data_IF_880967458160
#
_entry.id   IF_880967458160
#
_cell.length_a   1.000
_cell.length_b   1.000
_cell.length_c   1.000
_cell.angle_alpha   90.00
_cell.angle_beta   90.00
_cell.angle_gamma   90.00
#
_symmetry.space_group_name_H-M   'P 1'
#
loop_
_entity.id
_entity.type
_entity.pdbx_description
1 polymer ?
#
# COMPACT_ATOMS: atom_id res chain seq x y z
N UNK A 1 19.53 -2.10 32.16
CA UNK A 1 17.91 -1.65 31.24
C UNK A 1 18.19 -1.82 29.86
N UNK A 2 17.67 -2.75 28.95
CA UNK A 2 17.44 -2.66 27.64
C UNK A 2 16.58 -1.90 26.76
N UNK A 3 17.49 -0.99 26.08
CA UNK A 3 16.78 -0.12 24.92
C UNK A 3 16.66 -1.40 23.86
N UNK A 4 15.47 -1.37 23.37
CA UNK A 4 15.03 -1.76 22.43
C UNK A 4 14.97 -0.80 21.24
N UNK A 5 15.80 -0.87 20.04
CA UNK A 5 15.00 0.58 19.06
C UNK A 5 14.38 -0.12 18.75
N UNK A 6 13.07 0.85 18.28
CA UNK A 6 11.78 0.91 17.80
C UNK A 6 11.84 0.51 16.57
N UNK A 7 12.57 0.91 15.77
CA UNK A 7 12.80 0.61 13.82
C UNK A 7 13.23 -0.69 13.88
N UNK A 8 14.06 -1.35 14.54
CA UNK A 8 14.29 -2.65 14.91
C UNK A 8 12.91 -4.13 15.16
N UNK A 9 12.55 -3.60 15.91
CA UNK A 9 11.16 -3.83 16.44
C UNK A 9 9.94 -4.16 15.28
N UNK A 10 9.94 -2.93 14.65
CA UNK A 10 9.11 -2.91 13.19
C UNK A 10 9.53 -2.96 12.66
N UNK A 11 10.75 -3.83 11.94
CA UNK A 11 11.44 -4.25 11.10
C UNK A 11 11.20 -6.05 11.49
N UNK A 12 11.33 -6.28 12.81
CA UNK A 12 11.17 -7.62 12.83
C UNK A 12 9.63 -8.22 12.69
N UNK A 13 9.00 -6.89 13.24
CA UNK A 13 7.48 -7.20 13.00
C UNK A 13 6.79 -7.13 11.35
N UNK A 14 7.40 -6.52 10.68
CA UNK A 14 7.47 -6.53 9.10
C UNK A 14 7.51 -7.92 8.73
N UNK A 15 8.50 -8.50 9.23
CA UNK A 15 9.56 -10.21 9.05
C UNK A 15 8.26 -11.05 9.38
N UNK A 16 7.83 -10.24 10.75
CA UNK A 16 6.50 -11.67 11.16
C UNK A 16 5.22 -11.78 10.17
N UNK A 17 4.30 -10.85 10.12
CA UNK A 17 3.30 -10.12 9.01
C UNK A 17 3.69 -10.47 7.85
N UNK A 18 5.27 -11.00 7.06
CA UNK A 18 5.75 -10.98 5.72
C UNK A 18 4.96 -12.01 5.13
N UNK A 19 3.45 -13.00 5.31
CA UNK A 19 2.41 -13.74 4.70
C UNK A 19 1.42 -12.76 4.57
N UNK A 20 1.05 -11.98 5.31
CA UNK A 20 -0.51 -10.91 4.77
C UNK A 20 0.39 -10.11 4.64
N UNK A 21 1.61 -9.70 4.34
CA UNK A 21 1.47 -8.56 3.65
C UNK A 21 2.04 -8.79 1.81
N UNK A 22 2.41 -9.83 1.71
CA UNK A 22 3.32 -10.13 0.49
C UNK A 22 1.94 -11.08 0.08
N UNK A 23 1.15 -11.52 0.53
CA UNK A 23 -0.55 -11.52 0.14
C UNK A 23 -1.00 -10.17 -0.70
N UNK A 24 -0.73 -9.70 0.17
CA UNK A 24 -1.78 -8.19 -0.11
C UNK A 24 -0.70 -7.37 -1.15
N UNK A 25 0.51 -7.40 -0.76
CA UNK A 25 1.18 -6.86 -1.90
C UNK A 25 1.41 -7.80 -3.11
N UNK A 26 1.13 -8.75 -3.28
CA UNK A 26 1.19 -10.12 -4.61
C UNK A 26 -0.47 -9.23 -5.03
N UNK A 27 -1.62 -9.28 -4.51
CA UNK A 27 -2.28 -8.39 -5.09
C UNK A 27 -2.70 -7.50 -5.90
N UNK A 28 -1.80 -6.71 -5.66
CA UNK A 28 -1.35 -4.84 -5.93
C UNK A 28 -0.51 -5.50 -7.04
N UNK A 29 0.69 -5.50 -7.00
CA UNK A 29 1.48 -6.12 -8.16
C UNK A 29 0.87 -6.48 -9.25
N UNK A 30 -0.16 -7.50 -8.96
CA UNK A 30 -0.72 -8.62 -10.26
C UNK A 30 -1.23 -7.17 -10.86
N UNK A 31 -2.08 -6.97 -10.24
CA UNK A 31 -3.40 -5.86 -10.30
C UNK A 31 -2.60 -4.95 -11.52
N UNK A 32 -1.53 -4.64 -11.32
CA UNK A 32 -0.55 -2.95 -11.86
C UNK A 32 0.20 -4.01 -13.05
N UNK A 33 0.79 -4.83 -12.95
CA UNK A 33 1.83 -5.67 -14.11
C UNK A 33 0.83 -6.30 -14.86
N UNK A 34 -0.38 -6.50 -14.96
CA UNK A 34 -1.52 -7.54 -15.22
C UNK A 34 -2.10 -6.56 -16.47
N UNK A 35 -1.76 -5.73 -16.39
CA UNK A 35 -2.70 -4.69 -17.62
C UNK A 35 -2.01 -4.19 -18.66
N UNK A 36 -2.52 -4.35 -19.49
CA UNK A 36 -2.00 -4.12 -21.08
C UNK A 36 -1.81 -2.44 -21.23
N UNK A 37 -0.79 -1.75 -21.79
CA UNK A 37 -0.70 -0.32 -22.14
C UNK A 37 -2.22 0.20 -22.56
N UNK A 38 -3.08 -0.25 -22.95
CA UNK A 38 -4.04 -0.31 -23.31
C UNK A 38 -5.14 -0.01 -22.26
N UNK A 39 -4.96 -0.75 -21.21
CA UNK A 39 -5.49 -0.64 -20.26
C UNK A 39 -5.54 -0.32 -19.00
N UNK A 40 -3.66 0.62 -18.82
CA UNK A 40 -3.45 1.23 -17.98
C UNK A 40 -4.16 2.78 -18.95
N UNK A 41 -4.28 2.99 -19.97
CA UNK A 41 -4.78 4.37 -20.55
C UNK A 41 -6.29 4.59 -20.13
N UNK A 42 -6.76 3.51 -20.14
CA UNK A 42 -7.92 3.70 -19.87
C UNK A 42 -8.55 3.98 -18.32
N UNK A 43 -7.78 2.84 -17.80
CA UNK A 43 -7.83 3.24 -16.14
C UNK A 43 -7.73 4.77 -15.60
N UNK A 44 -6.24 5.42 -15.84
CA UNK A 44 -5.73 6.43 -16.19
C UNK A 44 -7.22 7.50 -16.03
N UNK A 45 -7.71 7.63 -17.25
CA UNK A 45 -9.05 8.27 -17.46
C UNK A 45 -10.01 8.00 -16.67
N UNK A 46 -10.36 6.61 -16.09
CA UNK A 46 -11.57 6.39 -15.18
C UNK A 46 -10.80 7.29 -13.67
N UNK A 47 -9.63 6.94 -13.62
CA UNK A 47 -9.56 8.02 -12.34
C UNK A 47 -9.18 9.41 -12.51
N UNK A 48 -9.56 9.81 -13.77
CA UNK A 48 -9.49 11.48 -13.67
C UNK A 48 -10.96 11.69 -13.83
N UNK A 49 -11.73 10.83 -14.49
CA UNK A 49 -13.39 11.28 -14.26
C UNK A 49 -13.79 11.12 -13.07
N UNK A 50 -13.73 9.94 -12.01
CA UNK A 50 -14.03 10.16 -10.53
C UNK A 50 -13.64 10.69 -9.57
N UNK A 51 -12.68 11.63 -10.66
CA UNK A 51 -11.69 12.47 -9.86
C UNK A 51 -11.15 12.30 -8.09
N UNK A 52 -9.92 10.69 -8.73
CA UNK A 52 -9.58 10.11 -7.58
C UNK A 52 -8.24 11.37 -7.46
N UNK A 53 -7.84 11.07 -6.09
CA UNK A 53 -6.52 11.81 -5.47
C UNK A 53 -5.41 11.43 -6.37
N UNK A 54 -5.42 10.14 -7.02
CA UNK A 54 -4.32 9.55 -7.44
C UNK A 54 -3.94 9.27 -9.62
N UNK A 55 -3.28 9.89 -10.04
CA UNK A 55 -3.84 9.69 -11.73
C UNK A 55 -3.03 8.66 -12.25
N UNK A 56 -2.00 7.70 -11.62
CA UNK A 56 -1.26 6.54 -11.54
C UNK A 56 -0.71 5.93 -10.29
N UNK A 57 0.02 4.71 -10.48
CA UNK A 57 0.74 3.71 -9.50
C UNK A 57 2.07 3.73 -9.64
N UNK A 58 2.90 3.98 -8.85
CA UNK A 58 4.53 3.96 -9.03
C UNK A 58 5.23 2.61 -9.38
N UNK A 59 5.19 2.30 -10.25
CA UNK A 59 5.88 0.76 -10.65
C UNK A 59 6.80 0.26 -9.76
N UNK A 60 7.86 1.46 -9.54
CA UNK A 60 9.53 0.65 -9.32
C UNK A 60 9.72 0.31 -7.97
N UNK A 61 8.74 0.83 -6.99
CA UNK A 61 8.50 0.92 -5.72
C UNK A 61 9.17 0.05 -4.36
N UNK A 62 8.28 -1.70 -5.38
CA UNK A 62 8.21 -2.97 -4.97
C UNK A 62 9.62 -3.45 -3.88
N UNK A 63 10.70 -2.87 -3.45
CA UNK A 63 11.88 -3.31 -3.09
C UNK A 63 11.71 -3.50 -1.52
N UNK A 64 11.02 -2.01 -0.96
CA UNK A 64 11.39 -2.37 0.35
C UNK A 64 10.03 -1.89 1.19
N UNK A 65 9.37 -2.41 2.53
CA UNK A 65 8.25 -2.16 2.48
C UNK A 65 7.56 -1.39 3.09
N UNK A 66 8.57 -0.29 3.84
CA UNK A 66 7.76 0.93 3.68
C UNK A 66 7.76 1.87 2.56
N UNK A 67 8.24 1.23 1.09
CA UNK A 67 8.09 2.04 0.03
C UNK A 67 6.99 1.61 -0.82
N UNK A 68 6.86 -0.29 -0.22
CA UNK A 68 5.51 -0.81 -0.51
C UNK A 68 4.34 -0.26 -0.38
N UNK A 69 4.44 0.47 0.97
CA UNK A 69 3.33 0.98 1.63
C UNK A 69 3.14 2.22 0.94
N UNK A 70 3.73 3.14 -0.10
CA UNK A 70 3.29 4.14 -0.77
C UNK A 70 1.87 3.54 -2.02
N UNK A 71 2.88 2.37 -2.52
CA UNK A 71 1.77 1.63 -3.22
C UNK A 71 0.64 1.01 -3.03
N UNK A 72 0.78 0.50 -1.82
CA UNK A 72 -0.70 -0.03 -0.98
C UNK A 72 -1.50 1.58 -0.67
N UNK A 73 -1.12 2.70 -0.26
CA UNK A 73 -1.79 4.22 0.10
C UNK A 73 -2.72 4.23 -0.87
N UNK A 74 -1.91 4.14 -2.39
CA UNK A 74 -2.78 4.37 -3.57
C UNK A 74 -3.36 3.51 -3.73
N UNK A 75 -3.16 2.79 -3.48
CA UNK A 75 -4.62 1.51 -4.13
C UNK A 75 -5.48 1.73 -3.76
N UNK A 76 -5.24 1.61 -1.91
CA UNK A 76 -6.41 1.41 -1.16
C UNK A 76 -7.42 2.98 -1.59
N UNK A 77 -6.99 3.90 -1.76
CA UNK A 77 -7.62 5.06 -1.86
C UNK A 77 -8.30 5.40 -3.42
N UNK A 78 -7.58 4.13 -4.40
CA UNK A 78 -8.23 3.91 -5.62
C UNK A 78 -9.24 2.43 -5.72
N UNK A 79 -9.70 2.34 -4.37
CA UNK A 79 -10.30 0.55 -4.63
C UNK A 79 -11.36 0.90 -5.06
N UNK A 80 -12.35 2.42 -5.25
CA UNK A 80 -13.68 2.74 -5.89
C UNK A 80 -13.74 2.25 -7.71
N UNK A 81 -12.45 3.08 -7.65
CA UNK A 81 -12.29 3.27 -8.86
C UNK A 81 -12.12 1.74 -9.78
N UNK A 82 -11.10 1.25 -9.14
CA UNK A 82 -10.37 -0.63 -9.40
C UNK A 82 -12.02 -1.16 -9.30
N UNK A 83 -13.33 -0.83 -8.54
CA UNK A 83 -14.38 -1.82 -8.92
C UNK A 83 -14.95 -0.75 -9.81
N UNK A 84 -15.56 0.14 -9.93
CA UNK A 84 -16.02 0.30 -11.46
C UNK A 84 -15.22 -0.18 -12.89
N UNK A 85 -13.99 0.07 -12.45
CA UNK A 85 -13.04 -0.38 -14.03
C UNK A 85 -13.06 -1.88 -14.04
N UNK A 86 -13.10 -2.58 -13.03
CA UNK A 86 -13.69 -4.31 -13.02
C UNK A 86 -14.66 -4.47 -13.87
N UNK A 87 -16.07 -3.77 -13.40
CA UNK A 87 -17.12 -4.45 -13.87
C UNK A 87 -17.26 -3.50 -15.33
N UNK A 88 -16.94 -2.95 -15.71
CA UNK A 88 -17.11 -2.38 -17.04
C UNK A 88 -16.05 -3.17 -18.06
N UNK A 89 -14.77 -3.14 -17.86
CA UNK A 89 -14.28 -4.45 -18.17
C UNK A 89 -14.27 -5.83 -18.32
N UNK A 90 -15.16 -6.59 -17.21
CA UNK A 90 -15.06 -7.66 -17.32
C UNK A 90 -13.99 -8.53 -16.72
N UNK A 91 -13.06 -7.97 -16.28
CA UNK A 91 -11.60 -8.19 -16.04
C UNK A 91 -11.56 -8.92 -14.54
N UNK A 92 -11.11 -10.47 -14.54
CA UNK A 92 -11.61 -11.41 -13.47
C UNK A 92 -10.30 -11.09 -12.50
N UNK A 93 -9.30 -10.34 -13.07
CA UNK A 93 -7.80 -10.71 -12.50
C UNK A 93 -7.38 -10.01 -11.11
N UNK A 94 -8.72 -9.11 -10.28
CA UNK A 94 -9.04 -8.91 -9.34
C UNK A 94 -9.81 -9.54 -8.26
N UNK A 95 -9.87 -10.31 -7.23
CA UNK A 95 -10.35 -11.13 -6.45
C UNK A 95 -10.59 -10.32 -5.31
N UNK A 96 -10.88 -8.77 -5.55
CA UNK A 96 -11.46 -8.04 -4.52
C UNK A 96 -12.85 -8.42 -3.60
N UNK A 97 -13.44 -9.01 -4.79
CA UNK A 97 -14.88 -9.22 -3.69
C UNK A 97 -14.74 -9.98 -2.33
N UNK A 98 -13.67 -10.64 -2.17
CA UNK A 98 -13.73 -10.57 -0.07
C UNK A 98 -13.35 -9.12 0.30
N UNK A 99 -14.35 -8.96 1.07
CA UNK A 99 -14.44 -7.41 1.97
C UNK A 99 -13.05 -7.64 3.13
N UNK A 100 -12.68 -9.06 3.68
CA UNK A 100 -11.63 -9.70 3.99
C UNK A 100 -10.25 -9.08 3.77
N UNK A 101 -10.16 -9.67 2.62
CA UNK A 101 -8.99 -8.48 1.40
C UNK A 101 -9.00 -7.16 1.39
N UNK A 102 -9.90 -6.89 1.31
CA UNK A 102 -10.20 -4.98 0.90
C UNK A 102 -9.71 -4.93 2.59
N UNK A 103 -10.16 -4.76 3.55
CA UNK A 103 -9.88 -4.74 5.12
C UNK A 103 -8.56 -4.79 5.38
N UNK A 104 -7.71 -6.17 5.23
CA UNK A 104 -6.17 -6.40 5.34
C UNK A 104 -5.66 -5.03 4.70
N UNK A 105 -6.15 -4.64 3.16
CA UNK A 105 -5.19 -3.97 2.67
C UNK A 105 -5.39 -2.95 3.09
N UNK A 106 -6.39 -2.15 3.30
CA UNK A 106 -6.39 -0.97 4.17
C UNK A 106 -5.68 -0.45 5.40
N UNK A 107 -5.65 -1.74 6.70
CA UNK A 107 -5.39 -1.73 7.70
C UNK A 107 -3.51 -1.86 7.46
N UNK A 108 -3.09 -2.68 6.27
CA UNK A 108 -1.61 -2.48 5.99
C UNK A 108 -1.10 -1.22 5.99
N UNK A 109 -2.26 -0.69 4.45
CA UNK A 109 -2.09 0.99 4.56
C UNK A 109 -1.94 2.01 5.34
N UNK A 110 -2.80 1.76 6.58
CA UNK A 110 -2.71 2.68 8.21
C UNK A 110 -1.35 2.75 8.43
N UNK A 111 -1.55 1.28 8.39
CA UNK A 111 0.63 0.75 9.59
C UNK A 111 1.32 1.57 8.93
N UNK A 112 1.33 1.10 7.33
CA UNK A 112 2.83 1.63 6.82
C UNK A 112 2.55 3.20 6.34
N UNK A 113 1.21 3.59 6.73
CA UNK A 113 1.70 5.48 6.95
C UNK A 113 2.03 5.49 7.59
N UNK A 114 1.34 5.24 8.98
CA UNK A 114 1.73 5.23 10.22
C UNK A 114 3.33 5.42 10.95
N UNK A 115 3.62 3.96 9.96
CA UNK A 115 5.05 3.81 10.32
C UNK A 115 5.94 5.04 9.87
N UNK A 116 5.50 5.34 8.08
CA UNK A 116 6.71 5.95 7.46
C UNK A 116 6.49 7.70 7.92
N UNK A 117 5.21 8.25 9.23
CA UNK A 117 5.51 9.19 9.35
C UNK A 117 6.09 9.07 10.79
N UNK A 118 6.38 8.13 11.29
CA UNK A 118 6.82 8.17 12.62
C UNK A 118 8.66 7.63 12.58
N UNK A 119 8.79 6.67 11.77
CA UNK A 119 10.34 6.01 10.92
C UNK A 119 11.48 7.59 11.33
N UNK A 120 10.68 8.57 10.28
CA UNK A 120 11.83 10.04 10.02
C UNK A 120 12.06 10.46 11.45
N UNK A 121 10.97 10.45 12.31
CA UNK A 121 10.95 10.82 13.46
C UNK A 121 12.03 10.27 15.21
N UNK A 122 12.16 9.09 14.50
CA UNK A 122 12.84 8.04 15.28
C UNK A 122 14.46 8.26 15.01
N UNK A 123 14.42 8.55 13.69
CA UNK A 123 15.94 8.57 13.31
C UNK A 123 16.89 10.17 13.47
N UNK A 124 15.57 10.68 13.52
CA UNK A 124 16.35 12.09 14.16
C UNK A 124 17.34 12.07 15.51
N UNK A 125 18.44 12.42 15.58
CA UNK A 125 19.39 12.22 16.39
C UNK A 125 18.96 13.47 17.70
N UNK A 126 18.99 12.62 19.13
CA UNK A 126 18.24 13.30 20.26
C UNK A 126 16.61 12.70 20.77
N UNK A 127 16.48 12.65 19.90
CA UNK A 127 14.64 12.10 19.98
C UNK A 127 14.67 10.83 20.42
N UNK A 128 14.16 10.60 21.75
CA UNK A 128 13.23 9.58 22.60
C UNK A 128 11.81 9.40 22.28
N UNK A 129 11.08 8.02 22.39
CA UNK A 129 9.96 8.37 22.33
C UNK A 129 9.10 9.82 23.46
N UNK A 130 9.81 10.00 24.24
CA UNK A 130 9.46 10.78 25.50
C UNK A 130 9.13 11.87 24.62
N UNK A 131 9.63 12.29 24.06
CA UNK A 131 10.28 13.54 23.17
C UNK A 131 9.10 13.88 22.21
N UNK A 132 8.30 13.01 21.95
CA UNK A 132 7.65 12.94 20.83
C UNK A 132 5.95 13.18 21.20
N UNK A 133 5.83 13.64 22.55
CA UNK A 133 4.85 14.01 23.06
C UNK A 133 4.76 15.39 23.73
#
# INVERSE_FOLDING_TARGET
MKFHCSIHQENLFAKMCNSDFNDGMATVINFLVKRSALTNRQFRSLMEEMDSVYTDFPLHSAVRWLSCGKILERFVSCIDVIKVFRTENGQQYLRMEDNKRIVKLIFLANITGYLKELNPRLQWTGNTVLDMF
#
